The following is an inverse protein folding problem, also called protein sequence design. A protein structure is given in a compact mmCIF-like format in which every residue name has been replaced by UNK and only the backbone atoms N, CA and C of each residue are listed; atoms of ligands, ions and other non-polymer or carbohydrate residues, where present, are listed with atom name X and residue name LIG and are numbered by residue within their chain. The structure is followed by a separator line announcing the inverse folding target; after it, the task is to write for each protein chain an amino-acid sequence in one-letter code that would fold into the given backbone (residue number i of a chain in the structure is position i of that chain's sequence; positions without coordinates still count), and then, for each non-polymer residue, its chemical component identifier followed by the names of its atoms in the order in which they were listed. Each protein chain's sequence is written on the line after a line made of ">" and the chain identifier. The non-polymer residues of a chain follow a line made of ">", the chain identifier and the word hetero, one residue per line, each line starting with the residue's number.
data_IF_256869020966
#
_entry.id   IF_256869020966
#
_cell.length_a   1.000
_cell.length_b   1.000
_cell.length_c   1.000
_cell.angle_alpha   90.00
_cell.angle_beta   90.00
_cell.angle_gamma   90.00
#
_symmetry.space_group_name_H-M   'P 1'
#
loop_
_entity.id
_entity.type
_entity.pdbx_description
1 polymer ?
#
# COMPACT_ATOMS: atom_id res chain seq x y z
N UNK A 1 26.49 3.53 -42.65
CA UNK A 1 25.36 3.53 -41.74
C UNK A 1 26.17 4.55 -40.16
N UNK A 2 26.99 4.62 -40.58
CA UNK A 2 27.72 5.99 -39.11
C UNK A 2 27.66 7.18 -39.90
N UNK A 3 27.23 8.04 -41.11
CA UNK A 3 27.05 9.52 -41.39
C UNK A 3 25.95 9.53 -40.82
N UNK A 4 24.68 8.96 -40.12
CA UNK A 4 23.68 9.48 -39.59
C UNK A 4 23.53 9.64 -38.80
N UNK A 5 24.33 9.41 -37.65
CA UNK A 5 24.29 9.77 -36.51
C UNK A 5 25.27 10.70 -36.20
N UNK A 6 26.35 11.05 -36.87
CA UNK A 6 27.33 12.07 -36.69
C UNK A 6 26.19 13.79 -36.80
N UNK A 7 25.38 13.64 -37.68
CA UNK A 7 24.53 14.69 -38.08
C UNK A 7 23.81 15.23 -37.17
N UNK A 8 23.41 13.25 -35.95
CA UNK A 8 22.31 13.91 -34.93
C UNK A 8 23.04 14.48 -34.06
N UNK A 9 24.15 14.81 -33.94
CA UNK A 9 24.99 15.41 -32.40
C UNK A 9 26.03 16.39 -32.91
N UNK A 10 25.90 17.05 -34.07
CA UNK A 10 26.68 18.19 -34.54
C UNK A 10 25.97 19.90 -34.79
N UNK A 11 24.19 19.47 -34.04
CA UNK A 11 23.84 21.00 -33.88
C UNK A 11 24.26 20.73 -32.64
N UNK A 12 25.03 22.45 -32.31
CA UNK A 12 25.44 23.48 -31.41
C UNK A 12 24.06 23.77 -31.11
N UNK A 13 24.14 23.76 -29.14
CA UNK A 13 22.78 24.51 -28.80
C UNK A 13 22.80 25.96 -29.14
N UNK A 14 21.81 26.50 -30.05
CA UNK A 14 21.39 27.83 -30.54
C UNK A 14 20.97 28.43 -28.92
N UNK A 15 22.44 29.46 -28.49
CA UNK A 15 22.35 30.38 -27.52
C UNK A 15 21.35 30.54 -27.13
N UNK A 16 20.23 30.64 -27.11
CA UNK A 16 18.65 31.76 -27.33
C UNK A 16 17.88 31.82 -26.59
N UNK A 17 17.98 30.51 -25.29
CA UNK A 17 16.60 29.87 -24.39
C UNK A 17 17.27 30.43 -22.60
N UNK A 18 18.69 31.35 -22.86
CA UNK A 18 19.35 31.83 -21.31
C UNK A 18 19.42 33.13 -21.02
N UNK A 19 18.79 33.89 -22.28
CA UNK A 19 18.48 35.55 -21.75
C UNK A 19 17.99 36.16 -21.25
N UNK A 20 17.03 34.87 -20.36
CA UNK A 20 15.82 36.12 -19.79
C UNK A 20 15.68 34.79 -18.45
N UNK A 21 16.30 34.22 -18.13
CA UNK A 21 16.30 33.80 -16.91
C UNK A 21 16.70 34.42 -15.77
N UNK A 22 15.72 34.51 -14.40
CA UNK A 22 15.59 35.97 -13.33
C UNK A 22 17.28 35.32 -13.52
N UNK A 23 17.89 36.61 -13.23
CA UNK A 23 19.24 36.50 -12.37
C UNK A 23 19.34 36.02 -10.70
N UNK A 24 19.53 35.09 -10.42
CA UNK A 24 19.22 34.47 -9.07
C UNK A 24 20.12 35.56 -8.07
N UNK A 25 19.87 36.25 -7.17
CA UNK A 25 20.61 37.36 -6.57
C UNK A 25 20.73 35.92 -5.20
N UNK A 26 22.20 36.35 -4.62
CA UNK A 26 22.39 35.70 -3.60
C UNK A 26 21.96 35.86 -2.45
N UNK A 27 21.00 35.20 -1.54
CA UNK A 27 20.58 35.72 -0.45
C UNK A 27 22.15 35.97 1.02
N UNK A 28 21.51 37.34 1.29
CA UNK A 28 22.44 37.41 2.75
C UNK A 28 22.64 36.67 3.79
N UNK A 29 23.67 36.16 4.22
CA UNK A 29 23.59 35.15 5.63
C UNK A 29 22.72 35.49 6.51
N UNK A 30 22.07 36.67 6.82
CA UNK A 30 20.91 36.85 7.80
C UNK A 30 19.37 36.57 7.18
N UNK A 31 19.28 36.84 6.00
CA UNK A 31 18.10 36.42 5.28
C UNK A 31 18.05 34.65 4.83
N UNK A 32 19.43 34.18 4.83
CA UNK A 32 19.00 32.58 4.78
C UNK A 32 18.80 31.61 6.54
N UNK A 33 19.38 32.57 7.59
CA UNK A 33 19.01 32.62 8.81
C UNK A 33 17.43 32.60 9.18
N UNK A 34 17.04 33.84 8.60
CA UNK A 34 15.29 33.92 8.81
C UNK A 34 14.63 33.08 8.38
N UNK A 35 15.15 32.63 6.80
CA UNK A 35 14.49 31.91 6.06
C UNK A 35 14.50 30.60 6.72
N UNK A 36 15.75 29.85 7.25
CA UNK A 36 15.88 28.85 8.09
C UNK A 36 14.94 28.28 9.39
N UNK A 37 15.19 30.12 9.89
CA UNK A 37 14.47 29.73 11.42
C UNK A 37 12.59 29.87 10.95
N UNK A 38 12.53 30.75 10.11
CA UNK A 38 11.09 30.55 10.00
C UNK A 38 10.59 29.26 9.01
N UNK A 39 11.23 28.75 8.46
CA UNK A 39 10.92 27.37 7.98
C UNK A 39 10.87 25.92 8.67
N UNK A 40 12.05 26.21 9.37
CA UNK A 40 11.97 25.08 10.35
C UNK A 40 10.85 24.92 11.58
N UNK A 41 9.90 25.88 11.47
CA UNK A 41 8.88 25.83 12.39
C UNK A 41 7.81 25.48 11.98
N UNK A 42 7.54 25.60 9.85
CA UNK A 42 6.14 25.60 9.82
C UNK A 42 6.28 24.55 8.62
N UNK A 43 7.48 23.83 8.48
CA UNK A 43 6.85 22.28 7.55
C UNK A 43 7.34 21.42 7.83
N UNK A 44 7.16 21.40 8.92
CA UNK A 44 7.65 19.41 8.58
C UNK A 44 6.35 18.46 7.76
N UNK A 45 6.70 18.06 6.32
CA UNK A 45 6.08 17.04 5.46
C UNK A 45 5.67 16.19 6.20
N UNK A 46 4.25 16.05 6.04
CA UNK A 46 3.39 14.80 6.67
C UNK A 46 3.86 13.90 5.54
N UNK A 47 4.68 13.29 5.91
CA UNK A 47 5.03 11.85 5.31
C UNK A 47 4.67 10.72 5.65
N UNK A 48 4.91 9.04 5.07
CA UNK A 48 4.91 7.85 5.74
C UNK A 48 5.97 7.49 5.74
N UNK A 49 6.52 6.71 7.03
CA UNK A 49 7.05 5.80 7.31
C UNK A 49 6.72 4.01 7.45
N UNK A 50 7.36 3.54 6.05
CA UNK A 50 7.13 2.01 6.40
C UNK A 50 8.09 1.41 5.90
N UNK A 51 8.03 0.09 7.20
CA UNK A 51 8.37 -0.99 7.16
C UNK A 51 8.00 -2.35 6.64
N UNK A 52 8.63 -3.15 6.05
CA UNK A 52 8.19 -4.48 5.57
C UNK A 52 9.10 -5.61 6.15
N UNK A 53 8.80 -6.61 6.49
CA UNK A 53 9.55 -8.28 6.64
C UNK A 53 8.51 -9.46 6.06
N UNK A 54 9.63 -10.31 6.15
CA UNK A 54 8.89 -11.55 5.97
C UNK A 54 9.80 -13.02 6.10
N UNK A 55 8.90 -14.31 6.66
CA UNK A 55 9.59 -14.96 7.08
C UNK A 55 9.35 -16.76 6.68
N UNK A 56 9.79 -17.68 6.07
CA UNK A 56 9.30 -18.77 6.00
C UNK A 56 9.40 -19.47 7.26
N UNK A 57 9.50 -19.04 8.09
CA UNK A 57 9.91 -19.82 9.51
C UNK A 57 10.34 -20.77 9.15
N UNK A 58 10.19 -21.75 10.48
CA UNK A 58 11.22 -22.81 10.55
C UNK A 58 10.67 -23.99 10.24
N UNK A 59 9.74 -24.30 9.70
CA UNK A 59 9.10 -25.74 9.36
C UNK A 59 8.59 -26.10 7.70
N UNK A 60 8.58 -24.74 7.23
CA UNK A 60 8.27 -24.47 5.83
C UNK A 60 9.15 -24.61 5.04
N UNK A 61 9.78 -24.60 3.61
CA UNK A 61 10.31 -24.72 2.70
C UNK A 61 10.02 -23.72 1.77
N UNK A 62 8.55 -23.09 1.84
CA UNK A 62 8.75 -22.09 0.76
C UNK A 62 7.44 -21.61 1.92
N UNK A 63 7.56 -19.94 1.43
CA UNK A 63 6.83 -19.23 2.22
C UNK A 63 5.55 -18.65 0.94
N UNK A 64 4.49 -19.00 1.54
CA UNK A 64 3.12 -18.81 0.95
C UNK A 64 2.69 -17.41 1.20
N UNK A 65 2.97 -16.42 1.92
CA UNK A 65 2.57 -15.10 1.81
C UNK A 65 3.34 -14.44 1.30
N UNK A 66 2.56 -13.35 0.80
CA UNK A 66 2.74 -12.37 0.00
C UNK A 66 2.69 -10.32 0.44
N UNK A 67 3.76 -9.57 0.12
CA UNK A 67 2.82 -8.30 0.54
C UNK A 67 3.76 -7.72 -0.55
N UNK A 68 2.89 -5.84 -0.65
CA UNK A 68 3.05 -5.26 -0.95
C UNK A 68 3.12 -4.06 -0.29
N UNK A 69 4.14 -2.98 -0.30
CA UNK A 69 4.08 -1.68 0.37
C UNK A 69 4.73 -0.56 -0.13
N UNK A 70 3.66 0.20 -0.21
CA UNK A 70 3.68 1.37 -1.38
C UNK A 70 3.62 3.32 -0.56
N UNK A 71 4.57 3.61 -0.59
CA UNK A 71 4.73 5.15 0.35
C UNK A 71 5.18 5.96 -1.38
N UNK A 72 4.40 6.83 -1.28
CA UNK A 72 5.01 8.47 -1.68
C UNK A 72 4.49 9.62 -0.91
N UNK A 73 5.05 10.88 -1.37
CA UNK A 73 4.53 12.00 -1.01
C UNK A 73 4.33 13.16 -2.16
N UNK A 74 3.37 13.67 -2.41
CA UNK A 74 3.33 14.40 -3.37
C UNK A 74 3.23 15.81 -2.46
N UNK A 75 4.03 16.68 -2.77
CA UNK A 75 4.06 18.12 -1.88
C UNK A 75 4.55 19.45 -3.35
N UNK A 76 3.67 19.90 -3.22
CA UNK A 76 3.70 20.91 -3.27
C UNK A 76 3.21 22.85 -2.99
N UNK A 77 2.53 24.13 -3.64
CA UNK A 77 2.21 24.99 -2.83
C UNK A 77 0.68 24.65 -2.69
N UNK A 78 0.12 23.90 -3.09
CA UNK A 78 -1.22 23.32 -2.10
C UNK A 78 -1.04 22.41 -1.21
N UNK A 79 -0.21 22.42 -0.73
CA UNK A 79 -0.06 21.30 0.69
C UNK A 79 0.50 20.57 -0.15
N UNK A 80 0.60 19.28 1.15
CA UNK A 80 1.13 17.36 0.99
C UNK A 80 0.29 16.52 0.72
N UNK A 81 0.22 15.52 -0.02
CA UNK A 81 -0.84 14.66 0.06
C UNK A 81 0.41 13.18 0.42
N UNK A 82 0.45 12.46 1.43
CA UNK A 82 0.86 11.36 2.06
C UNK A 82 -0.02 10.34 1.00
N UNK A 83 0.46 9.52 0.64
CA UNK A 83 -0.34 8.02 -0.25
C UNK A 83 0.63 6.86 0.30
N UNK A 84 -0.51 6.12 1.06
CA UNK A 84 0.40 4.50 1.18
C UNK A 84 -0.71 3.68 0.47
N UNK A 85 -0.04 2.51 0.20
CA UNK A 85 -0.76 1.50 -0.08
C UNK A 85 0.07 -0.04 0.01
N UNK A 86 -0.35 -0.64 1.36
CA UNK A 86 0.06 -1.34 2.39
C UNK A 86 -0.88 -2.91 2.02
N UNK A 87 -0.15 -3.92 1.47
CA UNK A 87 -0.93 -5.20 1.69
C UNK A 87 -0.24 -6.49 2.19
N UNK A 88 -1.40 -7.65 2.85
CA UNK A 88 -0.71 -8.53 3.22
C UNK A 88 -1.57 -9.38 2.52
N UNK A 89 -1.20 -10.86 2.55
CA UNK A 89 -2.20 -11.96 2.05
C UNK A 89 -1.07 -13.18 2.41
N UNK A 90 -1.58 -14.01 3.33
CA UNK A 90 -1.66 -15.69 4.01
C UNK A 90 -1.95 -16.23 2.62
N UNK A 91 -1.38 -16.73 1.94
CA UNK A 91 -1.58 -17.78 1.27
C UNK A 91 -2.04 -19.35 1.84
N UNK A 92 -2.88 -19.84 1.25
CA UNK A 92 -3.82 -21.42 1.87
C UNK A 92 -4.13 -22.18 0.99
N UNK A 93 -3.65 -23.38 0.79
CA UNK A 93 -3.77 -24.54 -0.02
C UNK A 93 -2.43 -25.48 -0.51
N UNK A 94 -3.10 -26.99 -0.19
CA UNK A 94 -1.71 -27.33 -0.22
C UNK A 94 -0.88 -27.43 -1.35
N UNK A 95 0.12 -27.67 -0.84
CA UNK A 95 1.84 -27.27 -1.77
C UNK A 95 2.49 -27.07 -2.90
N UNK A 96 1.54 -25.96 -3.40
CA UNK A 96 1.98 -25.10 -4.51
C UNK A 96 1.46 -23.84 -4.50
N UNK A 97 -0.05 -24.18 -4.57
CA UNK A 97 -1.23 -22.81 -5.03
C UNK A 97 -1.29 -21.59 -3.88
N UNK A 98 -0.92 -21.84 -2.61
CA UNK A 98 -0.64 -20.56 -1.71
C UNK A 98 -0.30 -19.52 -2.26
N UNK A 99 0.70 -19.66 -2.57
CA UNK A 99 2.01 -18.45 -2.99
C UNK A 99 1.31 -17.89 -3.94
N UNK A 100 0.79 -18.67 -5.25
CA UNK A 100 0.28 -18.25 -6.54
C UNK A 100 -0.74 -17.34 -5.65
N UNK A 101 -1.83 -17.97 -5.29
CA UNK A 101 -2.73 -17.64 -4.24
C UNK A 101 -2.40 -15.95 -4.35
N UNK A 102 -1.77 -16.14 -3.28
CA UNK A 102 -1.12 -14.43 -2.01
C UNK A 102 -0.58 -13.98 -3.24
N UNK A 103 0.17 -14.33 -4.01
CA UNK A 103 0.68 -13.72 -4.75
C UNK A 103 -0.58 -12.33 -6.10
N UNK A 104 -1.11 -13.45 -6.38
CA UNK A 104 -2.19 -13.26 -7.76
C UNK A 104 -3.37 -11.89 -6.95
N UNK A 105 -3.46 -12.06 -5.17
CA UNK A 105 -4.42 -11.40 -4.73
C UNK A 105 -3.75 -9.91 -4.63
N UNK A 106 -2.24 -9.86 -3.96
CA UNK A 106 -1.67 -8.42 -4.27
C UNK A 106 -1.65 -7.93 -5.38
N UNK A 107 -1.15 -8.51 -6.27
CA UNK A 107 -0.63 -7.61 -7.75
C UNK A 107 -2.45 -7.44 -8.54
N UNK A 108 -3.33 -8.22 -8.34
CA UNK A 108 -4.72 -7.57 -8.99
C UNK A 108 -5.31 -6.90 -8.34
N UNK A 109 -5.33 -7.04 -6.86
CA UNK A 109 -5.85 -5.58 -5.83
C UNK A 109 -5.08 -4.24 -5.90
N UNK A 110 -4.15 -4.39 -5.80
CA UNK A 110 -2.82 -3.07 -5.75
C UNK A 110 -2.52 -2.56 -6.67
N UNK A 111 -2.46 -3.52 -8.00
CA UNK A 111 -2.87 -3.17 -9.68
C UNK A 111 -3.91 -2.43 -9.83
N UNK A 112 -5.03 -2.83 -9.21
CA UNK A 112 -6.24 -1.76 -9.24
C UNK A 112 -6.41 -0.72 -8.71
N UNK A 113 -6.40 -0.51 -7.50
CA UNK A 113 -5.72 0.54 -6.63
C UNK A 113 -4.86 1.57 -7.75
N UNK A 114 -3.61 1.31 -7.75
CA UNK A 114 -3.04 1.93 -8.23
C UNK A 114 -3.76 2.65 -9.89
N UNK A 115 -4.03 1.78 -10.88
CA UNK A 115 -4.46 2.35 -12.12
C UNK A 115 -5.70 3.27 -11.67
N UNK A 116 -6.36 3.25 -10.89
CA UNK A 116 -7.69 4.59 -10.35
C UNK A 116 -6.72 5.56 -10.16
N UNK A 117 -5.62 5.47 -8.84
CA UNK A 117 -4.93 6.57 -8.23
C UNK A 117 -3.94 7.44 -9.21
N UNK A 118 -3.76 6.47 -10.27
CA UNK A 118 -2.80 7.21 -11.64
C UNK A 118 -2.76 8.72 -11.41
N UNK A 119 -3.84 8.72 -12.46
CA UNK A 119 -4.33 9.89 -12.54
C UNK A 119 -4.78 10.32 -11.31
N UNK A 120 -5.08 10.85 -10.82
CA UNK A 120 -5.42 11.30 -9.29
C UNK A 120 -3.63 12.09 -9.06
N UNK A 121 -2.60 11.17 -8.85
CA UNK A 121 -1.41 11.15 -8.22
C UNK A 121 -0.68 12.10 -9.16
N UNK A 122 -0.43 11.27 -10.09
CA UNK A 122 0.39 11.99 -11.30
C UNK A 122 0.11 12.77 -12.68
N UNK A 123 -1.01 13.13 -12.70
CA UNK A 123 -1.41 13.75 -14.32
C UNK A 123 -1.55 15.38 -13.58
N UNK A 124 -1.57 16.12 -14.81
CA UNK A 124 -1.77 17.51 -14.52
C UNK A 124 -2.70 17.83 -15.59
N UNK A 125 -3.76 18.49 -15.42
CA UNK A 125 -4.56 18.79 -14.10
C UNK A 125 -4.52 17.49 -13.61
N UNK A 126 -4.86 17.53 -12.26
CA UNK A 126 -4.90 16.33 -11.78
C UNK A 126 -6.68 15.76 -11.80
N UNK A 127 -6.64 14.37 -11.87
CA UNK A 127 -8.38 13.84 -12.13
C UNK A 127 -8.63 13.70 -10.58
N UNK A 128 -10.32 14.38 -10.14
CA UNK A 128 -10.25 14.36 -8.91
C UNK A 128 -10.87 11.89 -9.00
N UNK A 129 -11.07 11.14 -7.90
CA UNK A 129 -11.54 10.27 -7.84
C UNK A 129 -13.15 10.46 -7.86
N UNK A 130 -13.55 9.84 -8.91
CA UNK A 130 -15.14 9.44 -9.15
C UNK A 130 -15.91 8.52 -8.04
N UNK A 131 -15.32 7.92 -7.62
CA UNK A 131 -16.05 7.00 -6.43
C UNK A 131 -15.17 7.14 -5.22
N UNK A 132 -15.99 6.74 -4.26
CA UNK A 132 -15.59 6.76 -2.84
C UNK A 132 -14.21 5.33 -2.86
N UNK A 133 -13.61 5.60 -1.54
CA UNK A 133 -12.55 4.88 -1.01
C UNK A 133 -12.94 3.01 -1.09
N UNK A 134 -14.02 3.42 -0.28
CA UNK A 134 -14.47 2.37 0.03
C UNK A 134 -15.37 1.33 -1.20
N UNK A 135 -15.61 2.19 -2.22
CA UNK A 135 -16.11 1.03 -3.29
C UNK A 135 -14.89 0.60 -4.09
N UNK A 136 -14.06 1.66 -4.28
CA UNK A 136 -12.89 1.35 -5.04
C UNK A 136 -11.75 0.39 -4.35
N UNK A 137 -12.31 -0.23 -2.98
CA UNK A 137 -11.52 -1.59 -2.50
C UNK A 137 -12.32 -2.75 -2.58
N UNK A 138 -13.29 -2.59 -2.61
CA UNK A 138 -14.48 -3.55 -2.42
C UNK A 138 -14.14 -3.73 -4.14
N UNK A 139 -14.21 -3.41 -5.18
CA UNK A 139 -14.11 -3.49 -6.66
C UNK A 139 -12.54 -4.16 -6.67
N UNK A 140 -11.31 -3.76 -5.72
CA UNK A 140 -10.14 -4.38 -6.12
C UNK A 140 -10.65 -5.69 -5.27
N UNK A 141 -11.13 -6.30 -3.97
CA UNK A 141 -11.31 -7.46 -3.62
C UNK A 141 -11.87 -7.98 -4.42
N UNK A 142 -13.19 -7.79 -5.27
CA UNK A 142 -14.08 -8.94 -6.29
C UNK A 142 -13.42 -9.21 -7.38
N UNK A 143 -12.13 -8.29 -7.81
CA UNK A 143 -11.05 -8.30 -9.09
C UNK A 143 -10.43 -9.51 -8.60
N UNK A 144 -9.64 -9.35 -7.30
CA UNK A 144 -8.74 -10.39 -6.48
C UNK A 144 -9.98 -11.76 -6.70
N UNK A 145 -10.65 -12.01 -5.73
CA UNK A 145 -11.62 -12.95 -5.96
C UNK A 145 -11.40 -13.76 -7.06
N UNK A 146 -11.67 -13.33 -8.54
CA UNK A 146 -11.85 -13.42 -9.66
C UNK A 146 -10.61 -13.98 -10.23
N UNK A 147 -9.86 -13.14 -10.06
CA UNK A 147 -8.44 -13.68 -10.67
C UNK A 147 -7.58 -15.09 -9.81
N UNK A 148 -7.88 -15.35 -8.73
CA UNK A 148 -7.23 -16.42 -7.84
C UNK A 148 -8.38 -17.67 -8.64
N UNK A 149 -9.59 -17.24 -8.16
CA UNK A 149 -10.67 -18.63 -8.87
C UNK A 149 -10.23 -18.97 -10.15
N UNK A 150 -9.52 -18.23 -10.90
CA UNK A 150 -8.89 -18.54 -12.24
C UNK A 150 -7.52 -19.13 -12.41
N UNK A 151 -6.58 -18.14 -11.80
CA UNK A 151 -5.11 -18.72 -11.83
C UNK A 151 -4.51 -19.53 -11.27
N UNK A 152 -5.32 -19.87 -9.45
CA UNK A 152 -5.11 -20.21 -8.79
C UNK A 152 -6.63 -21.36 -7.88
N UNK A 153 -7.25 -22.58 -8.67
CA UNK A 153 -8.35 -23.14 -9.08
C UNK A 153 -7.81 -23.75 -7.26
N UNK A 154 -9.15 -23.97 -6.36
CA UNK A 154 -9.00 -24.63 -5.35
C UNK A 154 -7.64 -24.27 -4.27
N UNK A 155 -7.32 -23.03 -4.45
CA UNK A 155 -6.53 -22.81 -3.57
C UNK A 155 -7.07 -21.49 -2.82
N UNK A 156 -6.72 -20.42 -1.54
CA UNK A 156 -7.16 -19.33 -1.41
C UNK A 156 -6.34 -18.43 -0.55
N UNK A 157 -6.42 -17.34 -0.08
CA UNK A 157 -5.54 -16.29 0.60
C UNK A 157 -6.34 -15.86 1.20
N UNK A 158 -5.65 -14.99 2.99
CA UNK A 158 -6.24 -13.64 2.74
C UNK A 158 -5.75 -12.49 2.20
N UNK A 159 -6.38 -11.74 2.78
CA UNK A 159 -6.05 -10.26 2.38
C UNK A 159 -6.30 -9.41 3.46
N UNK A 160 -5.22 -8.61 3.88
CA UNK A 160 -5.58 -6.97 4.86
C UNK A 160 -4.64 -6.32 3.67
N UNK A 161 -5.31 -5.50 3.67
CA UNK A 161 -5.27 -4.07 3.04
C UNK A 161 -5.27 -2.58 3.88
N UNK A 162 -4.22 -1.84 3.76
CA UNK A 162 -4.64 -0.55 4.40
C UNK A 162 -3.96 0.64 2.83
N UNK A 163 -4.76 1.07 2.94
CA UNK A 163 -5.18 2.12 1.56
C UNK A 163 -5.02 4.19 2.47
N UNK A 164 -3.82 4.83 2.42
CA UNK A 164 -3.77 5.86 2.81
C UNK A 164 -3.56 6.87 2.49
N UNK A 165 -4.57 7.97 2.43
CA UNK A 165 -4.66 8.99 1.52
C UNK A 165 -4.55 10.51 2.15
N UNK A 166 -3.73 11.02 2.37
CA UNK A 166 -3.91 12.73 3.54
C UNK A 166 -3.56 12.26 4.68
N UNK A 167 -4.51 12.53 5.36
CA UNK A 167 -5.03 12.23 6.63
C UNK A 167 -6.30 11.16 6.99
N UNK A 168 -6.72 10.34 5.78
CA UNK A 168 -7.39 8.92 5.79
C UNK A 168 -6.97 7.44 5.44
N UNK A 169 -7.26 6.84 6.64
CA UNK A 169 -7.07 5.51 6.48
C UNK A 169 -7.91 4.60 6.31
N UNK A 170 -8.38 3.54 5.24
CA UNK A 170 -9.21 2.89 4.66
C UNK A 170 -8.42 1.77 5.07
N UNK A 171 -9.74 0.67 5.56
CA UNK A 171 -8.57 -1.16 5.36
C UNK A 171 -9.62 -1.85 4.68
N UNK A 172 -8.89 -2.62 3.76
CA UNK A 172 -9.82 -3.82 3.30
C UNK A 172 -9.25 -5.18 3.58
N UNK A 173 -10.37 -5.87 4.58
CA UNK A 173 -9.57 -7.27 5.17
C UNK A 173 -11.07 -8.68 4.52
N UNK A 174 -9.99 -9.68 4.45
CA UNK A 174 -10.50 -10.91 4.12
C UNK A 174 -9.52 -11.70 4.53
N UNK A 175 -10.10 -13.30 5.95
CA UNK A 175 -9.27 -13.64 6.91
C UNK A 175 -9.55 -13.34 8.22
N UNK A 176 -8.00 -13.73 8.62
CA UNK A 176 -7.55 -13.79 9.77
C UNK A 176 -6.13 -13.20 9.88
N UNK A 177 -5.50 -12.57 8.98
CA UNK A 177 -4.57 -11.54 9.14
C UNK A 177 -4.92 -10.38 10.00
N UNK A 178 -4.12 -10.04 10.14
CA UNK A 178 -4.65 -9.20 11.49
C UNK A 178 -3.89 -7.46 11.38
N UNK A 179 -4.77 -6.26 11.24
CA UNK A 179 -4.32 -5.32 11.58
C UNK A 179 -4.48 -4.44 12.62
N UNK A 180 -3.43 -3.96 13.20
CA UNK A 180 -3.34 -3.07 14.69
C UNK A 180 -3.03 -2.00 14.58
N UNK A 181 -4.09 -0.56 15.38
CA UNK A 181 -3.71 0.56 15.26
C UNK A 181 -2.93 0.67 16.68
N UNK A 182 -1.83 1.21 16.59
CA UNK A 182 -0.51 1.69 17.63
C UNK A 182 -0.66 2.94 18.15
N UNK A 183 -0.93 3.60 19.13
CA UNK A 183 -1.02 5.37 19.64
C UNK A 183 0.09 5.80 20.19
N UNK A 184 0.39 6.78 20.24
CA UNK A 184 1.83 7.51 20.82
C UNK A 184 1.43 7.41 22.87
N UNK A 185 0.58 7.16 23.05
CA UNK A 185 0.34 6.89 24.57
C UNK A 185 -0.13 5.79 25.14
N UNK A 186 0.49 4.66 24.18
CA UNK A 186 0.58 3.29 23.91
C UNK A 186 -1.01 2.31 24.06
N UNK A 187 -1.96 3.08 23.67
CA UNK A 187 -2.89 2.12 23.42
C UNK A 187 -2.63 1.35 21.94
N UNK A 188 -3.17 0.18 21.95
CA UNK A 188 -2.93 -1.24 21.03
C UNK A 188 -4.44 -1.53 20.40
N UNK A 189 -5.18 -1.10 19.50
CA UNK A 189 -6.04 -1.29 19.36
C UNK A 189 -6.81 -2.88 18.06
N UNK A 190 -6.98 -3.38 17.99
CA UNK A 190 -7.26 -4.40 17.08
C UNK A 190 -8.19 -3.38 15.96
N UNK A 191 -8.10 -3.49 14.54
CA UNK A 191 -8.84 -2.84 13.95
C UNK A 191 -9.38 -3.68 12.75
N UNK A 192 -9.04 -4.99 12.50
CA UNK A 192 -10.06 -5.70 11.93
C UNK A 192 -10.34 -6.90 12.50
N UNK A 193 -11.37 -7.77 12.09
CA UNK A 193 -12.01 -8.74 12.41
C UNK A 193 -12.10 -10.22 12.11
N UNK A 194 -11.39 -11.31 12.74
CA UNK A 194 -10.71 -12.66 12.04
C UNK A 194 -11.99 -13.37 11.58
N UNK A 195 -11.61 -13.56 10.51
CA UNK A 195 -12.99 -14.57 9.84
C UNK A 195 -12.51 -16.13 9.73
N UNK A 196 -12.19 -16.44 11.10
CA UNK A 196 -12.25 -17.95 12.01
C UNK A 196 -13.06 -18.64 12.69
N UNK A 197 -13.19 -19.89 12.75
CA UNK A 197 -14.20 -20.32 13.45
C UNK A 197 -14.38 -19.80 14.78
N UNK A 198 -13.05 -19.50 15.56
CA UNK A 198 -12.52 -19.28 17.08
C UNK A 198 -13.12 -17.95 16.73
N UNK A 199 -12.56 -17.05 16.31
CA UNK A 199 -12.88 -15.72 16.67
C UNK A 199 -14.64 -15.27 16.01
N UNK A 200 -15.06 -16.37 15.56
CA UNK A 200 -16.74 -16.02 15.79
C UNK A 200 -17.08 -16.96 17.09
N UNK A 201 -17.23 -17.88 17.72
CA UNK A 201 -17.03 -18.21 18.65
C UNK A 201 -16.70 -17.72 19.91
N UNK A 202 -15.63 -17.00 19.77
CA UNK A 202 -15.05 -16.09 20.86
C UNK A 202 -16.35 -14.71 20.91
N UNK A 203 -16.17 -14.04 19.84
CA UNK A 203 -17.67 -12.82 19.79
C UNK A 203 -19.06 -13.53 20.25
N UNK A 204 -19.50 -14.53 19.93
CA UNK A 204 -20.22 -15.37 20.45
C UNK A 204 -20.62 -15.62 22.19
N UNK A 205 -19.50 -15.22 22.57
CA UNK A 205 -19.14 -16.03 24.05
C UNK A 205 -18.73 -17.23 24.37
N UNK A 206 -19.25 -18.14 23.88
CA UNK A 206 -18.91 -19.69 23.58
C UNK A 206 -17.85 -19.89 24.12
N UNK A 207 -16.67 -19.41 23.71
CA UNK A 207 -15.54 -19.68 24.07
C UNK A 207 -14.56 -18.40 24.86
N UNK A 208 -13.62 -18.48 25.49
CA UNK A 208 -12.42 -17.51 25.89
C UNK A 208 -11.74 -16.92 24.36
N UNK A 209 -10.60 -16.14 25.17
CA UNK A 209 -9.84 -15.51 23.96
C UNK A 209 -8.44 -16.53 24.41
N UNK A 210 -8.11 -17.20 25.59
CA UNK A 210 -7.46 -18.50 26.29
C UNK A 210 -7.60 -19.76 25.72
N UNK A 211 -9.25 -19.97 25.74
CA UNK A 211 -9.71 -21.29 25.07
C UNK A 211 -9.58 -21.15 23.48
N UNK A 212 -9.64 -19.85 22.75
CA UNK A 212 -9.45 -20.22 20.92
C UNK A 212 -8.05 -20.06 20.95
N UNK A 213 -7.06 -19.64 21.74
CA UNK A 213 -5.46 -20.12 21.74
C UNK A 213 -5.11 -21.61 21.04
N UNK A 214 -5.63 -22.13 22.14
CA UNK A 214 -5.46 -23.74 22.39
C UNK A 214 -6.32 -24.64 21.36
N UNK A 215 -7.63 -23.95 20.85
CA UNK A 215 -8.56 -24.46 20.19
C UNK A 215 -8.23 -25.72 18.66
N UNK A 216 -8.50 -26.85 19.07
CA UNK A 216 -8.55 -27.48 17.57
C UNK A 216 -7.97 -27.53 16.57
N UNK A 217 -9.34 -25.91 16.57
CA UNK A 217 -9.62 -25.46 14.98
C UNK A 217 -9.59 -24.10 14.86
N UNK A 218 -8.33 -23.75 15.35
CA UNK A 218 -8.11 -22.55 15.50
C UNK A 218 -7.36 -21.85 14.02
N UNK A 219 -7.16 -22.71 13.43
CA UNK A 219 -6.56 -22.05 11.76
C UNK A 219 -7.53 -22.59 10.72
N UNK A 220 -9.09 -22.68 11.42
CA UNK A 220 -10.19 -22.87 10.33
C UNK A 220 -10.83 -21.36 10.19
N UNK A 221 -10.57 -20.74 8.67
CA UNK A 221 -10.75 -19.52 8.40
C UNK A 221 -12.51 -19.98 7.50
N UNK A 222 -13.03 -19.62 7.79
CA UNK A 222 -14.46 -19.29 6.96
C UNK A 222 -14.68 -18.77 5.79
N UNK A 223 -14.05 -17.37 5.88
CA UNK A 223 -13.84 -16.38 4.64
C UNK A 223 -11.97 -16.63 4.47
N UNK A 224 -12.06 -16.64 3.11
CA UNK A 224 -10.85 -16.23 2.47
C UNK A 224 -10.80 -16.14 0.51
N UNK A 225 -10.24 -15.23 0.17
CA UNK A 225 -10.46 -15.27 -1.58
C UNK A 225 -10.08 -16.88 -2.27
N UNK A 226 -10.52 -16.63 -3.28
CA UNK A 226 -10.34 -17.83 -3.90
C UNK A 226 -11.84 -18.93 -3.67
N UNK A 227 -11.91 -18.69 -2.54
CA UNK A 227 -12.89 -19.89 -2.17
C UNK A 227 -14.15 -19.86 -1.85
#
# INVERSE_FOLDING_TARGET
>A
MFDFLKKLFSKEPEDTLLADAPETIPLSPEQVEDIVANQAMQYELQHLVAASGQSVGKQRELNEDSLMSISTTIAGNAGNTPFGLYIVADGMGGHQYGEIASNTAIRTFGGHIMRKFHPYLFTLPTVPLDESLQDLMLEGVSQAQEAIQRDAPGSGTTLTAALVLGEQVSIAHVGDSRAYAVYPDGRFDLITRDHSLVGRLEELGQITAEEAETHPQKNVSYRALGQ
#
